data_IF_766494159521
#
_entry.id   IF_766494159521
#
_cell.length_a   1.000
_cell.length_b   1.000
_cell.length_c   1.000
_cell.angle_alpha   90.00
_cell.angle_beta   90.00
_cell.angle_gamma   90.00
#
_symmetry.space_group_name_H-M   'P 1'
#
loop_
_entity.id
_entity.type
_entity.pdbx_description
1 polymer ?
#
# COMPACT_ATOMS: atom_id res chain seq x y z
N UNK A 1 -8.62 10.61 17.19
CA UNK A 1 -9.27 9.80 17.24
C UNK A 1 -9.62 8.40 16.57
N UNK A 2 -8.37 8.77 15.78
CA UNK A 2 -8.15 7.39 15.37
C UNK A 2 -7.21 6.14 15.89
N UNK A 3 -6.66 6.66 17.05
CA UNK A 3 -5.76 5.18 17.71
C UNK A 3 -7.15 4.40 18.72
N UNK A 4 -8.38 4.90 18.92
CA UNK A 4 -8.55 3.85 19.76
C UNK A 4 -10.01 3.09 18.99
N UNK A 5 -9.66 3.24 17.37
CA UNK A 5 -10.28 2.12 16.58
C UNK A 5 -9.80 1.09 15.69
N UNK A 6 -8.24 1.40 16.09
CA UNK A 6 -7.04 0.26 15.36
C UNK A 6 -6.49 -0.54 16.90
N UNK A 7 -6.69 0.22 17.83
CA UNK A 7 -6.66 -0.84 19.23
C UNK A 7 -7.28 -1.95 19.41
N UNK A 8 -8.61 -1.79 19.25
CA UNK A 8 -9.61 -2.43 19.58
C UNK A 8 -9.58 -3.95 18.66
N UNK A 9 -9.50 -3.57 17.32
CA UNK A 9 -8.62 -4.92 16.27
C UNK A 9 -7.79 -5.27 16.88
N UNK A 10 -6.66 -5.18 17.10
CA UNK A 10 -5.56 -5.40 17.99
C UNK A 10 -6.04 -6.61 19.42
N UNK A 11 -6.74 -6.02 19.96
CA UNK A 11 -7.07 -6.39 20.97
C UNK A 11 -8.01 -7.32 20.94
N UNK A 12 -9.53 -7.50 20.26
CA UNK A 12 -10.11 -8.61 19.02
C UNK A 12 -9.21 -10.01 18.69
N UNK A 13 -7.86 -9.42 17.34
CA UNK A 13 -6.95 -10.50 17.02
C UNK A 13 -6.47 -11.34 18.21
N UNK A 14 -5.83 -10.96 19.55
CA UNK A 14 -5.23 -11.05 20.44
C UNK A 14 -6.14 -11.66 21.26
N UNK A 15 -7.38 -11.81 21.53
CA UNK A 15 -8.42 -12.37 22.39
C UNK A 15 -8.71 -13.67 21.80
N UNK A 16 -8.46 -13.70 20.46
CA UNK A 16 -9.00 -14.67 19.78
C UNK A 16 -7.05 -15.70 18.73
N UNK A 17 -6.57 -15.30 20.18
CA UNK A 17 -5.32 -16.32 19.80
C UNK A 17 -4.59 -16.09 18.65
N UNK A 18 -4.87 -14.61 17.91
CA UNK A 18 -4.81 -14.20 16.78
C UNK A 18 -2.89 -13.09 16.65
N UNK A 19 -1.76 -13.72 16.11
CA UNK A 19 -0.83 -12.24 16.12
C UNK A 19 -1.45 -10.82 15.08
N UNK A 20 -1.53 -9.49 15.49
CA UNK A 20 -1.94 -8.93 14.92
C UNK A 20 -0.61 -8.38 13.74
N UNK A 21 -0.94 -7.82 13.08
CA UNK A 21 0.81 -7.39 11.91
C UNK A 21 -0.22 -5.87 11.61
N UNK A 22 0.49 -5.10 11.96
CA UNK A 22 -0.23 -3.67 11.19
C UNK A 22 0.27 -3.32 9.48
N UNK A 23 -0.16 -3.13 8.68
CA UNK A 23 0.28 -2.26 7.38
C UNK A 23 -0.11 -0.95 7.59
N UNK A 24 1.24 -0.05 6.87
CA UNK A 24 0.75 1.48 6.84
C UNK A 24 0.29 1.25 5.10
N UNK A 25 -0.68 1.84 5.06
CA UNK A 25 -1.48 1.73 3.86
C UNK A 25 -0.56 2.49 2.84
N UNK A 26 -0.44 1.92 1.29
CA UNK A 26 0.95 2.49 0.43
C UNK A 26 0.42 4.04 -0.31
N UNK A 27 0.97 4.94 -0.66
CA UNK A 27 0.75 6.29 -1.02
C UNK A 27 -0.04 6.30 -2.14
N UNK A 28 -0.81 7.22 -2.05
CA UNK A 28 -1.78 7.57 -3.33
C UNK A 28 -0.18 8.56 -4.05
N UNK A 29 -0.60 8.54 -5.35
CA UNK A 29 0.27 8.56 -6.48
C UNK A 29 -0.08 9.81 -7.19
N UNK A 30 0.19 10.91 -6.00
CA UNK A 30 -0.54 12.50 -6.12
C UNK A 30 1.62 12.95 -5.96
N UNK A 31 1.73 13.71 -7.43
CA UNK A 31 3.12 13.75 -7.47
C UNK A 31 3.31 15.63 -6.92
N UNK A 32 4.24 16.04 -6.33
CA UNK A 32 5.00 17.36 -6.75
C UNK A 32 5.52 17.26 -8.04
N UNK A 33 5.74 18.66 -8.45
CA UNK A 33 6.04 19.04 -9.74
C UNK A 33 7.68 18.30 -9.68
N UNK A 34 8.70 18.47 -8.79
CA UNK A 34 9.76 17.65 -8.58
C UNK A 34 9.50 15.91 -8.76
N UNK A 35 8.55 15.83 -9.00
CA UNK A 35 8.43 13.90 -8.94
C UNK A 35 8.30 13.44 -7.72
N UNK A 36 8.26 13.95 -6.54
CA UNK A 36 8.34 13.52 -4.96
C UNK A 36 6.33 13.27 -4.87
N UNK A 37 6.51 12.71 -4.16
CA UNK A 37 5.09 12.15 -3.54
C UNK A 37 4.41 13.54 -2.95
N UNK A 38 3.31 14.14 -3.11
CA UNK A 38 2.85 14.55 -2.48
C UNK A 38 2.44 14.68 -1.19
N UNK A 39 2.42 15.14 -0.03
CA UNK A 39 2.08 15.40 1.37
C UNK A 39 1.49 16.08 1.22
N UNK A 40 -0.24 15.89 1.67
CA UNK A 40 -1.58 17.21 1.46
C UNK A 40 -2.48 16.51 1.85
N UNK A 41 -3.30 17.54 2.31
CA UNK A 41 -4.88 16.69 2.54
C UNK A 41 -5.36 15.47 1.80
N UNK A 42 -5.71 15.09 1.96
CA UNK A 42 -6.13 13.20 1.28
C UNK A 42 -5.72 12.63 0.67
N UNK A 43 -4.40 12.75 0.87
CA UNK A 43 -2.61 11.98 0.57
C UNK A 43 -2.27 11.13 2.38
N UNK A 44 -3.07 10.17 2.67
CA UNK A 44 -2.80 9.80 3.87
C UNK A 44 -2.48 11.11 5.20
N UNK A 45 -2.58 12.59 4.67
CA UNK A 45 -2.36 13.26 5.20
C UNK A 45 -1.45 14.71 4.76
N UNK A 46 -1.15 15.83 5.38
CA UNK A 46 -0.65 16.93 4.95
C UNK A 46 0.86 17.23 6.72
N UNK A 47 1.62 17.81 6.25
CA UNK A 47 2.44 18.02 7.06
C UNK A 47 3.25 16.95 7.91
N UNK A 48 3.63 16.18 6.73
CA UNK A 48 4.38 14.63 7.39
C UNK A 48 3.05 13.59 7.44
N UNK A 49 2.46 13.08 6.61
CA UNK A 49 1.56 11.72 6.60
C UNK A 49 1.14 11.67 8.19
N UNK A 50 0.33 12.12 8.64
CA UNK A 50 -0.42 12.08 9.84
C UNK A 50 -1.38 10.83 10.40
N UNK A 51 -1.54 10.08 9.46
CA UNK A 51 -2.07 9.29 9.47
C UNK A 51 -1.20 7.56 9.41
N UNK A 52 -0.12 7.87 8.50
CA UNK A 52 1.00 6.64 8.66
C UNK A 52 1.60 6.68 9.79
N UNK A 53 1.84 8.35 10.56
CA UNK A 53 2.61 8.83 11.68
C UNK A 53 1.81 7.67 12.96
N UNK A 54 0.45 7.59 13.19
CA UNK A 54 -0.40 7.09 13.79
C UNK A 54 -0.55 6.10 13.57
N UNK A 55 -0.23 5.17 12.55
CA UNK A 55 -0.29 3.47 12.44
C UNK A 55 1.05 3.09 13.15
N UNK A 56 2.48 3.84 13.01
CA UNK A 56 3.38 3.50 13.31
C UNK A 56 3.35 3.87 15.01
N UNK A 57 3.10 4.99 15.51
CA UNK A 57 2.78 5.32 17.01
C UNK A 57 1.99 4.17 17.93
N UNK A 58 0.72 3.64 17.30
CA UNK A 58 0.32 2.54 17.87
C UNK A 58 0.67 1.47 18.17
N UNK A 59 1.31 1.23 16.95
CA UNK A 59 2.45 -0.29 16.49
C UNK A 59 3.69 -0.40 17.54
N UNK A 60 4.01 0.41 18.04
CA UNK A 60 4.86 0.83 19.24
C UNK A 60 4.14 0.65 20.80
N UNK A 61 3.37 1.67 20.65
CA UNK A 61 2.06 1.19 21.82
C UNK A 61 1.59 0.01 22.30
N UNK A 62 1.32 -0.69 21.32
CA UNK A 62 0.90 -1.88 21.74
C UNK A 62 2.16 -3.08 21.23
N UNK A 63 3.73 -2.96 20.79
CA UNK A 63 3.87 -4.04 20.46
C UNK A 63 3.87 -4.51 19.18
N UNK A 64 2.64 -4.04 18.29
CA UNK A 64 2.33 -4.82 17.70
C UNK A 64 3.41 -4.78 15.95
N UNK A 65 3.75 -5.75 15.51
CA UNK A 65 4.42 -5.40 14.14
C UNK A 65 3.97 -4.26 13.29
N UNK A 66 4.79 -3.65 12.72
CA UNK A 66 4.62 -2.73 11.78
C UNK A 66 5.11 -2.54 10.71
N UNK A 67 4.86 -3.08 9.32
CA UNK A 67 4.94 -3.55 8.45
C UNK A 67 5.24 -1.79 6.83
N UNK A 68 5.82 -1.35 6.99
CA UNK A 68 5.95 -0.32 6.23
C UNK A 68 5.81 0.18 5.01
N UNK A 69 4.93 -0.14 4.75
CA UNK A 69 4.46 -0.03 3.24
C UNK A 69 4.19 1.18 2.03
N UNK A 70 4.07 2.08 3.19
CA UNK A 70 4.00 3.64 3.17
C UNK A 70 5.38 4.04 2.33
N UNK A 71 6.66 3.94 2.66
CA UNK A 71 7.91 4.55 2.61
C UNK A 71 7.75 3.64 1.49
N UNK A 72 8.16 2.27 1.42
CA UNK A 72 8.22 1.37 0.32
C UNK A 72 7.95 1.58 -0.97
N UNK A 73 6.36 2.19 -0.98
CA UNK A 73 5.69 2.75 -2.18
C UNK A 73 5.86 3.95 -2.29
N UNK A 74 5.96 4.87 -1.77
CA UNK A 74 6.57 6.60 -1.62
C UNK A 74 8.36 6.02 -2.81
N UNK A 75 9.07 5.08 -2.83
CA UNK A 75 10.53 5.42 -3.23
C UNK A 75 9.98 4.20 -4.43
N UNK A 76 8.85 2.92 -4.63
CA UNK A 76 8.47 2.80 -6.12
C UNK A 76 7.87 3.67 -6.87
N UNK A 77 6.99 4.02 -6.38
CA UNK A 77 6.32 5.22 -7.32
C UNK A 77 7.22 6.84 -7.94
N UNK A 78 7.97 6.83 -7.28
CA UNK A 78 8.92 8.09 -7.21
C UNK A 78 9.71 7.64 -8.31
N UNK A 79 10.40 6.38 -8.34
CA UNK A 79 10.95 5.46 -9.51
C UNK A 79 10.50 5.27 -10.50
N UNK A 80 9.42 5.07 -10.71
CA UNK A 80 8.36 4.50 -11.63
C UNK A 80 7.77 6.46 -12.47
N UNK A 81 7.64 7.13 -11.62
CA UNK A 81 7.64 8.73 -12.14
C UNK A 81 6.08 8.94 -12.38
N UNK A 82 5.39 9.95 -12.51
CA UNK A 82 4.09 10.51 -12.59
C UNK A 82 3.77 10.02 -14.01
N UNK A 83 4.75 10.23 -15.34
CA UNK A 83 4.06 9.86 -16.57
C UNK A 83 3.67 8.33 -16.62
N UNK A 84 4.33 7.45 -15.97
CA UNK A 84 3.97 5.84 -16.21
C UNK A 84 3.66 5.44 -14.95
N UNK A 85 2.79 6.12 -13.73
CA UNK A 85 2.00 5.52 -12.87
C UNK A 85 0.85 4.67 -13.24
N UNK A 86 0.11 5.79 -14.37
CA UNK A 86 -1.48 5.40 -14.65
C UNK A 86 -1.40 4.01 -15.41
N UNK A 87 -0.20 3.50 -15.41
CA UNK A 87 0.32 1.86 -16.22
C UNK A 87 -0.24 0.83 -14.64
N UNK A 88 -0.53 1.42 -13.22
CA UNK A 88 -0.66 0.48 -12.25
C UNK A 88 -1.81 1.28 -11.91
N UNK A 89 -2.51 2.12 -11.98
CA UNK A 89 -3.91 2.37 -11.30
C UNK A 89 -5.12 1.93 -11.89
N UNK A 90 -5.98 1.96 -10.83
CA UNK A 90 -7.33 1.75 -11.84
C UNK A 90 -8.03 3.12 -12.80
N UNK A 91 -8.97 3.12 -13.83
CA UNK A 91 -9.54 3.64 -14.59
C UNK A 91 -10.69 4.59 -13.85
N UNK A 92 -10.89 5.61 -13.93
CA UNK A 92 -11.79 6.05 -12.34
C UNK A 92 -13.05 6.50 -13.97
N UNK A 93 -13.19 6.83 -14.83
CA UNK A 93 -13.82 7.29 -16.15
C UNK A 93 -13.00 6.52 -17.67
N UNK A 94 -14.21 5.96 -17.95
CA UNK A 94 -13.45 5.15 -19.38
C UNK A 94 -14.00 3.40 -19.51
N UNK A 95 -14.23 2.95 -20.07
CA UNK A 95 -14.56 1.81 -20.46
C UNK A 95 -13.94 0.06 -20.81
N UNK A 96 -13.49 -0.32 -19.09
CA UNK A 96 -12.83 -1.48 -19.27
C UNK A 96 -14.11 -2.99 -19.47
N UNK A 97 -13.33 -3.60 -20.65
CA UNK A 97 -15.03 -4.59 -20.77
C UNK A 97 -14.47 -5.98 -20.10
N UNK A 98 -13.04 -6.13 -19.35
CA UNK A 98 -12.86 -7.04 -18.27
C UNK A 98 -12.02 -7.96 -18.85
N UNK A 99 -11.18 -7.86 -20.33
CA UNK A 99 -10.08 -8.73 -20.90
C UNK A 99 -9.12 -8.25 -20.38
N UNK A 100 -8.20 -8.37 -19.38
CA UNK A 100 -6.94 -8.01 -18.93
C UNK A 100 -5.51 -8.50 -19.94
N UNK A 101 -4.59 -8.07 -20.17
CA UNK A 101 -4.33 -6.02 -19.75
C UNK A 101 -5.04 -5.52 -21.28
N UNK A 102 -5.20 -6.33 -21.96
CA UNK A 102 -5.61 -5.72 -23.43
C UNK A 102 -6.79 -4.72 -23.48
N UNK A 103 -8.13 -4.51 -22.42
CA UNK A 103 -8.97 -3.60 -22.64
C UNK A 103 -8.73 -2.66 -22.02
N UNK A 104 -8.07 -3.14 -21.27
CA UNK A 104 -7.50 -1.72 -20.06
C UNK A 104 -6.36 -1.12 -21.07
N UNK A 105 -5.23 -1.52 -21.34
CA UNK A 105 -4.06 -1.24 -22.43
C UNK A 105 -4.61 -0.19 -23.81
N UNK A 106 -6.20 -0.85 -24.08
CA UNK A 106 -6.57 0.07 -25.36
C UNK A 106 -7.12 1.39 -24.60
N UNK A 107 -7.97 1.01 -23.56
CA UNK A 107 -8.70 2.26 -22.75
C UNK A 107 -8.04 3.08 -22.51
N UNK A 108 -6.64 2.97 -21.82
CA UNK A 108 -5.62 3.42 -21.24
C UNK A 108 -5.02 4.62 -22.43
N UNK A 109 -5.04 4.15 -23.77
CA UNK A 109 -4.73 4.69 -24.53
C UNK A 109 -5.25 6.28 -24.98
N UNK A 110 -7.00 6.07 -24.30
CA UNK A 110 -7.43 6.78 -25.26
C UNK A 110 -7.66 8.40 -24.24
N UNK A 111 -7.68 9.63 -25.20
CA UNK A 111 -7.02 10.88 -24.21
C UNK A 111 -8.13 11.42 -23.37
N UNK A 112 -9.46 10.94 -23.17
CA UNK A 112 -10.37 11.03 -22.78
C UNK A 112 -10.42 10.10 -21.09
N UNK A 113 -9.89 8.87 -21.23
CA UNK A 113 -9.69 8.10 -20.40
C UNK A 113 -9.21 8.99 -19.01
N UNK A 114 -9.78 8.67 -17.60
CA UNK A 114 -8.64 9.52 -16.58
C UNK A 114 -8.83 8.37 -15.14
N UNK A 115 -7.36 7.77 -15.13
CA UNK A 115 -6.70 7.26 -14.05
C UNK A 115 -7.15 7.70 -13.16
N UNK A 116 -7.18 6.85 -11.92
CA UNK A 116 -7.25 7.84 -10.10
C UNK A 116 -6.27 7.05 -10.15
N UNK A 117 -5.75 7.67 -8.46
CA UNK A 117 -4.39 7.90 -7.82
C UNK A 117 -4.69 7.04 -6.19
N UNK A 118 -5.37 6.34 -6.02
CA UNK A 118 -5.50 5.33 -4.92
C UNK A 118 -6.37 4.33 -4.99
N UNK A 119 -6.84 3.40 -5.92
CA UNK A 119 -6.63 1.99 -6.13
C UNK A 119 -5.95 1.67 -7.32
N UNK A 120 -5.75 0.69 -7.58
CA UNK A 120 -4.64 -0.28 -7.97
C UNK A 120 -5.67 -0.73 -9.25
N UNK A 121 -4.62 -0.87 -9.96
CA UNK A 121 -5.39 -2.62 -11.04
C UNK A 121 -4.62 -3.25 -10.97
N UNK A 122 -4.74 -4.59 -11.28
CA UNK A 122 -4.38 -6.11 -11.57
C UNK A 122 -2.78 -5.82 -11.17
N UNK A 123 -1.91 -5.50 -12.01
CA UNK A 123 -0.96 -5.19 -12.31
C UNK A 123 0.02 -4.42 -10.88
N UNK A 124 -0.90 -2.97 -10.88
CA UNK A 124 0.07 -2.18 -9.33
C UNK A 124 -0.41 -3.12 -8.05
N UNK A 125 -1.63 -3.90 -8.29
CA UNK A 125 -2.07 -4.65 -7.20
C UNK A 125 -0.75 -5.80 -6.95
N UNK A 126 -0.62 -6.40 -7.83
CA UNK A 126 0.85 -7.31 -8.04
C UNK A 126 2.01 -6.52 -7.28
N UNK A 127 2.53 -5.39 -8.32
CA UNK A 127 3.72 -4.62 -7.25
C UNK A 127 3.87 -4.69 -5.54
N UNK A 128 2.52 -3.88 -5.35
CA UNK A 128 2.56 -3.52 -3.92
C UNK A 128 2.35 -5.10 -3.03
N UNK A 129 2.02 -5.84 -3.74
CA UNK A 129 2.13 -7.29 -2.72
C UNK A 129 3.09 -7.58 -3.23
N UNK A 130 4.19 -7.91 -3.95
CA UNK A 130 5.80 -7.86 -4.00
C UNK A 130 6.52 -7.14 -2.52
N UNK A 131 6.36 -5.72 -2.96
CA UNK A 131 6.61 -4.94 -1.91
C UNK A 131 6.46 -5.32 -0.04
N UNK A 132 5.30 -5.76 -0.12
CA UNK A 132 4.83 -6.30 1.35
C UNK A 132 5.04 -7.55 1.60
N UNK A 133 5.13 -8.50 0.63
CA UNK A 133 5.77 -10.13 0.70
C UNK A 133 7.37 -9.40 0.87
N UNK A 134 8.29 -8.17 0.21
CA UNK A 134 9.60 -8.43 0.98
C UNK A 134 9.79 -7.67 2.12
N UNK A 135 9.11 -6.65 2.26
CA UNK A 135 9.08 -6.20 4.13
C UNK A 135 8.62 -7.24 4.99
N UNK A 136 7.74 -8.32 4.75
CA UNK A 136 7.81 -9.71 5.50
C UNK A 136 9.21 -9.98 5.82
N UNK A 137 9.30 -10.50 4.63
CA UNK A 137 11.07 -11.52 4.58
C UNK A 137 12.08 -11.03 5.17
N UNK A 138 12.21 -9.53 4.88
CA UNK A 138 13.14 -8.50 5.66
C UNK A 138 12.96 -8.20 6.87
N UNK A 139 11.94 -8.18 7.66
CA UNK A 139 11.61 -8.05 9.45
C UNK A 139 12.82 -8.68 9.68
N UNK A 140 12.83 -8.21 10.83
CA UNK A 140 14.08 -8.56 12.14
C UNK A 140 12.79 -9.14 13.71
N UNK A 141 11.73 -8.64 13.44
CA UNK A 141 10.37 -8.66 14.41
C UNK A 141 9.92 -10.47 14.60
N UNK A 142 10.08 -10.78 15.67
CA UNK A 142 10.25 -12.58 15.80
C UNK A 142 8.51 -12.67 15.64
N UNK A 143 7.86 -12.10 16.34
CA UNK A 143 5.87 -12.25 15.48
C UNK A 143 5.94 -12.28 14.65
N UNK A 144 6.76 -12.22 13.30
CA UNK A 144 6.55 -12.42 12.26
C UNK A 144 6.86 -13.93 11.56
N UNK A 145 7.91 -14.62 12.26
CA UNK A 145 8.28 -15.70 11.99
C UNK A 145 7.48 -16.73 11.50
N UNK A 146 6.58 -17.01 11.75
CA UNK A 146 5.43 -17.94 11.33
C UNK A 146 4.98 -17.19 9.89
N UNK A 147 4.77 -16.21 9.80
CA UNK A 147 4.22 -15.82 8.08
C UNK A 147 5.67 -15.78 7.09
N UNK A 148 7.05 -15.34 7.84
CA UNK A 148 8.01 -15.78 6.91
C UNK A 148 8.13 -17.07 6.75
N UNK A 149 8.05 -17.84 7.39
CA UNK A 149 8.29 -19.44 7.55
C UNK A 149 7.27 -20.40 6.22
N UNK A 150 6.02 -19.54 6.28
CA UNK A 150 4.74 -19.60 5.19
C UNK A 150 4.83 -19.40 4.37
N UNK A 151 5.55 -18.15 3.57
CA UNK A 151 5.48 -17.46 2.56
C UNK A 151 7.41 -18.50 1.71
N UNK A 152 8.05 -18.74 2.46
CA UNK A 152 9.42 -19.38 1.69
C UNK A 152 8.44 -20.71 1.52
N UNK A 153 8.31 -21.54 2.42
CA UNK A 153 7.42 -23.15 1.96
C UNK A 153 6.12 -23.41 0.58
N UNK A 154 6.59 -21.99 0.27
CA UNK A 154 5.26 -21.80 -0.78
C UNK A 154 6.65 -21.68 -2.28
N UNK A 155 7.04 -21.15 -2.53
CA UNK A 155 8.76 -20.65 -2.97
C UNK A 155 9.40 -22.15 -3.40
N UNK A 156 9.02 -23.49 -2.83
CA UNK A 156 9.51 -24.98 -3.59
C UNK A 156 8.49 -26.09 -3.91
#
# INVERSE_FOLDING_TARGET
>A
VTNRFIKQFIDMARKHDASPVLVTAPARTFFNDDGTIMDAPGCHGGNNFSYIRAMRQIGEETGTPVLDLFSYSVELFEKIGHDNIHRYTSIKKGINKGKWPDDFLKELAKPETVSENTHFNKDGAMLITEGLVELILKSKNPQLCELQSSLLHNVV
#
